data_IF_843273369251
#
_entry.id   IF_843273369251
#
_cell.length_a   1.000
_cell.length_b   1.000
_cell.length_c   1.000
_cell.angle_alpha   90.00
_cell.angle_beta   90.00
_cell.angle_gamma   90.00
#
_symmetry.space_group_name_H-M   'P 1'
#
loop_
_entity.id
_entity.type
_entity.pdbx_description
1 polymer ?
#
# COMPACT_ATOMS: atom_id res chain seq x y z
N UNK A 1 18.45 -28.06 -0.43
CA UNK A 1 16.87 -28.25 0.50
C UNK A 1 16.56 -26.86 0.89
N UNK A 2 15.62 -26.42 0.56
CA UNK A 2 14.54 -25.32 0.39
C UNK A 2 13.74 -25.58 2.13
N UNK A 3 14.42 -24.84 3.01
CA UNK A 3 13.19 -24.76 3.78
C UNK A 3 12.31 -23.49 3.64
N UNK A 4 11.01 -24.85 3.86
CA UNK A 4 9.66 -23.95 3.75
C UNK A 4 9.90 -22.87 4.86
N UNK A 5 10.04 -21.73 4.29
CA UNK A 5 10.17 -20.12 5.56
C UNK A 5 9.08 -20.00 6.11
N UNK A 6 7.61 -20.63 6.10
CA UNK A 6 6.67 -20.13 6.76
C UNK A 6 6.47 -20.42 8.24
N UNK A 7 7.54 -21.88 8.44
CA UNK A 7 7.23 -22.15 9.60
C UNK A 7 8.85 -21.92 10.51
N UNK A 8 8.11 -21.76 11.43
CA UNK A 8 9.60 -22.03 12.70
C UNK A 8 9.49 -23.11 13.83
N UNK A 9 10.69 -23.70 13.45
CA UNK A 9 10.82 -24.65 14.08
C UNK A 9 11.45 -24.98 15.32
N UNK A 10 10.80 -24.94 16.88
CA UNK A 10 11.16 -24.97 17.95
C UNK A 10 12.45 -25.97 18.44
N UNK A 11 13.41 -25.16 18.52
CA UNK A 11 14.92 -25.73 18.98
C UNK A 11 14.87 -26.67 20.23
N UNK A 12 14.07 -26.27 21.02
CA UNK A 12 13.54 -27.08 22.45
C UNK A 12 13.22 -27.90 22.20
N UNK A 13 11.78 -28.52 21.61
CA UNK A 13 10.79 -29.52 21.18
C UNK A 13 10.52 -29.46 20.07
N UNK A 14 10.87 -29.17 18.82
CA UNK A 14 10.42 -29.99 17.25
C UNK A 14 9.70 -29.22 17.09
N UNK A 15 8.85 -29.05 17.60
CA UNK A 15 7.35 -28.73 17.27
C UNK A 15 7.44 -27.30 15.88
N UNK A 16 6.14 -27.62 15.01
CA UNK A 16 6.44 -26.23 14.36
C UNK A 16 5.13 -25.18 14.28
N UNK A 17 6.23 -24.16 14.43
CA UNK A 17 5.20 -22.39 14.77
C UNK A 17 5.25 -21.73 13.97
N UNK A 18 4.22 -20.63 13.35
CA UNK A 18 3.76 -20.23 12.68
C UNK A 18 5.42 -19.14 12.56
N UNK A 19 5.26 -18.59 11.44
CA UNK A 19 6.67 -17.89 11.48
C UNK A 19 6.28 -16.47 12.36
N UNK A 20 5.14 -15.77 12.38
CA UNK A 20 4.92 -14.90 13.44
C UNK A 20 4.94 -15.00 14.88
N UNK A 21 4.94 -16.19 15.79
CA UNK A 21 5.08 -16.20 16.80
C UNK A 21 6.32 -16.28 17.63
N UNK A 22 6.14 -15.67 19.31
CA UNK A 22 7.09 -14.99 19.79
C UNK A 22 7.81 -16.16 20.87
N UNK A 23 6.69 -17.31 20.94
CA UNK A 23 6.59 -18.05 22.12
C UNK A 23 5.60 -19.22 21.33
N UNK A 24 6.69 -20.81 21.75
CA UNK A 24 6.27 -21.91 20.87
C UNK A 24 4.64 -22.32 21.54
N UNK A 25 3.66 -22.57 20.83
CA UNK A 25 2.61 -23.14 21.23
C UNK A 25 2.66 -24.57 22.17
N UNK A 26 3.62 -25.29 21.97
CA UNK A 26 4.06 -26.62 22.77
C UNK A 26 4.45 -26.25 24.09
N UNK A 27 6.09 -25.99 23.78
CA UNK A 27 6.97 -26.07 25.12
C UNK A 27 7.07 -24.28 25.78
N UNK A 28 6.46 -23.37 25.55
CA UNK A 28 6.27 -21.86 25.34
C UNK A 28 7.85 -21.27 25.54
N UNK A 29 8.62 -21.79 24.73
CA UNK A 29 10.09 -21.59 24.75
C UNK A 29 10.14 -20.22 23.52
N UNK A 30 10.83 -19.33 23.87
CA UNK A 30 11.12 -18.32 23.25
C UNK A 30 11.62 -18.42 21.69
N UNK A 31 11.11 -18.06 20.45
CA UNK A 31 11.70 -18.71 19.58
C UNK A 31 12.36 -17.35 18.30
N UNK A 32 11.95 -15.77 18.87
CA UNK A 32 12.43 -14.57 18.43
C UNK A 32 12.19 -13.57 19.23
N UNK A 33 13.29 -12.50 18.79
CA UNK A 33 13.11 -11.44 19.52
C UNK A 33 11.81 -9.95 19.41
N UNK A 34 11.17 -9.77 19.94
CA UNK A 34 9.95 -9.10 20.10
C UNK A 34 11.11 -7.24 19.40
N UNK A 35 9.93 -6.80 18.66
CA UNK A 35 9.84 -5.34 18.06
C UNK A 35 8.37 -5.08 18.74
N UNK A 36 8.91 -4.31 19.58
CA UNK A 36 7.52 -3.40 20.93
C UNK A 36 6.44 -2.62 19.54
N UNK A 37 7.01 -1.22 19.11
CA UNK A 37 6.80 -0.62 18.13
C UNK A 37 7.67 -0.60 16.67
N UNK A 38 7.05 0.07 15.74
CA UNK A 38 7.74 0.18 14.20
C UNK A 38 8.15 1.69 14.87
N UNK A 39 9.29 1.65 14.35
CA UNK A 39 10.00 3.43 13.93
C UNK A 39 9.68 3.70 13.01
N UNK A 40 8.98 4.50 11.89
CA UNK A 40 8.51 4.81 11.20
C UNK A 40 9.33 5.13 9.54
N UNK A 41 10.63 6.07 10.50
CA UNK A 41 11.97 6.87 9.41
C UNK A 41 12.53 5.26 9.20
N UNK A 42 13.18 4.76 10.26
CA UNK A 42 13.93 3.94 10.45
C UNK A 42 13.27 2.08 9.47
N UNK A 43 12.00 2.06 9.32
CA UNK A 43 11.65 0.91 9.05
C UNK A 43 11.26 1.67 7.30
N UNK A 44 10.97 3.24 7.14
CA UNK A 44 10.80 2.91 5.47
C UNK A 44 12.38 3.37 5.32
N UNK A 45 13.28 3.85 5.92
CA UNK A 45 14.82 3.80 5.52
C UNK A 45 15.03 2.56 4.80
N UNK A 46 14.78 1.29 5.43
CA UNK A 46 14.66 -0.09 5.66
C UNK A 46 14.25 -0.59 4.90
N UNK A 47 12.66 -0.08 4.51
CA UNK A 47 12.33 -0.77 3.42
C UNK A 47 12.69 -0.56 1.78
N UNK A 48 13.54 0.41 1.60
CA UNK A 48 14.29 0.76 0.14
C UNK A 48 15.59 0.32 0.39
N UNK A 49 16.30 -0.02 1.19
CA UNK A 49 17.69 -0.88 1.49
C UNK A 49 17.59 -2.14 1.43
N UNK A 50 16.63 -2.80 2.19
CA UNK A 50 16.50 -4.29 2.34
C UNK A 50 14.75 -4.14 2.67
N UNK A 51 14.01 -4.54 1.27
CA UNK A 51 12.21 -4.90 1.90
C UNK A 51 12.13 -5.63 2.80
N UNK A 52 12.71 -7.14 2.20
CA UNK A 52 12.61 -8.06 2.76
C UNK A 52 12.71 -8.29 4.68
N UNK A 53 13.61 -7.42 4.68
CA UNK A 53 14.18 -7.32 6.61
C UNK A 53 13.09 -6.22 7.19
N UNK A 54 12.81 -5.32 6.61
CA UNK A 54 11.57 -4.27 6.62
C UNK A 54 10.27 -5.19 6.95
N UNK A 55 10.07 -5.95 5.93
CA UNK A 55 8.72 -6.72 6.21
C UNK A 55 8.52 -7.32 7.40
N UNK A 56 9.52 -8.09 7.57
CA UNK A 56 9.55 -9.45 8.55
C UNK A 56 9.27 -8.59 9.51
N UNK A 57 10.47 -7.09 9.69
CA UNK A 57 10.09 -6.44 11.30
C UNK A 57 8.73 -5.49 11.45
N UNK A 58 8.18 -5.69 10.68
CA UNK A 58 6.31 -4.68 10.40
C UNK A 58 6.15 -6.16 10.95
N UNK A 59 5.82 -7.43 10.39
CA UNK A 59 5.05 -8.50 10.64
C UNK A 59 5.37 -9.22 12.23
N UNK A 60 6.60 -8.63 12.46
CA UNK A 60 7.28 -9.15 13.99
C UNK A 60 6.85 -7.97 14.68
N UNK A 61 6.42 -6.69 14.54
CA UNK A 61 6.11 -5.72 15.43
C UNK A 61 4.88 -6.04 16.41
N UNK A 62 4.33 -5.94 17.62
CA UNK A 62 3.29 -5.31 18.54
C UNK A 62 2.07 -4.55 18.06
N UNK A 63 2.73 -3.50 18.15
CA UNK A 63 1.87 -2.57 17.72
C UNK A 63 2.57 -1.69 16.23
N UNK A 64 1.53 -1.76 15.78
CA UNK A 64 1.13 -1.15 14.45
C UNK A 64 1.14 0.45 14.35
N UNK A 65 1.85 0.94 15.06
CA UNK A 65 0.96 2.56 15.54
C UNK A 65 0.88 3.52 14.45
N UNK A 66 1.63 3.34 13.35
CA UNK A 66 1.19 4.34 11.92
C UNK A 66 0.63 3.67 10.69
N UNK A 67 -0.14 2.72 11.25
CA UNK A 67 -1.23 1.98 10.18
C UNK A 67 -2.17 2.64 10.12
N UNK A 68 -3.02 3.45 10.66
CA UNK A 68 -4.24 4.43 10.64
C UNK A 68 -3.47 5.96 9.64
N UNK A 69 -2.32 6.47 10.36
CA UNK A 69 -1.66 7.81 9.41
C UNK A 69 -1.54 7.73 8.22
N UNK A 70 -0.79 6.35 8.11
CA UNK A 70 -0.43 5.67 6.95
C UNK A 70 -1.47 5.24 5.76
N UNK A 71 -2.55 5.07 6.09
CA UNK A 71 -3.92 4.76 5.54
C UNK A 71 -4.85 5.76 5.04
N UNK A 72 -5.24 6.42 5.69
CA UNK A 72 -5.37 7.91 5.59
C UNK A 72 -4.83 8.66 4.46
N UNK A 73 -3.47 8.83 4.61
CA UNK A 73 -1.90 9.63 3.45
C UNK A 73 -2.60 8.56 2.20
N UNK A 74 -2.49 7.60 2.03
CA UNK A 74 -2.42 6.65 1.09
C UNK A 74 -4.02 7.09 0.12
N UNK A 75 -5.26 7.07 1.20
CA UNK A 75 -6.45 7.42 0.83
C UNK A 75 -6.66 8.46 0.35
N UNK A 76 -6.37 9.41 0.71
CA UNK A 76 -6.02 11.16 0.44
C UNK A 76 -5.06 10.96 -1.24
N UNK A 77 -4.00 10.40 -1.53
CA UNK A 77 -3.35 10.55 -2.44
C UNK A 77 -4.38 9.24 -3.72
N UNK A 78 -4.70 8.31 -3.54
CA UNK A 78 -5.46 7.43 -4.56
C UNK A 78 -7.03 8.58 -5.01
N UNK A 79 -7.15 8.69 -4.17
CA UNK A 79 -8.29 10.03 -4.12
C UNK A 79 -7.88 10.61 -5.72
N UNK A 80 -6.82 11.80 -5.10
CA UNK A 80 -6.40 12.68 -6.09
C UNK A 80 -5.83 12.55 -7.53
N UNK A 81 -5.40 11.12 -7.49
CA UNK A 81 -5.15 10.60 -8.46
C UNK A 81 -6.21 10.29 -9.45
N UNK A 82 -7.32 9.77 -8.73
CA UNK A 82 -8.78 9.44 -9.23
C UNK A 82 -9.41 10.85 -9.96
N UNK A 83 -9.50 11.66 -9.18
CA UNK A 83 -9.76 12.94 -9.60
C UNK A 83 -9.06 13.69 -10.99
N UNK A 84 -7.49 13.30 -10.88
CA UNK A 84 -6.73 14.06 -12.43
C UNK A 84 -7.17 13.08 -13.74
N UNK A 85 -7.47 11.77 -13.11
CA UNK A 85 -7.76 10.91 -14.39
C UNK A 85 -9.10 11.19 -14.64
N UNK A 86 -9.89 11.07 -14.04
CA UNK A 86 -11.12 11.60 -14.35
C UNK A 86 -10.95 12.94 -15.07
N UNK A 87 -10.47 13.63 -14.77
CA UNK A 87 -11.00 15.20 -15.08
C UNK A 87 -9.90 15.27 -16.67
N UNK A 88 -9.34 14.09 -16.64
CA UNK A 88 -9.02 13.70 -18.15
C UNK A 88 -9.62 13.38 -19.62
N UNK A 89 -10.26 11.81 -18.69
CA UNK A 89 -10.98 11.39 -19.24
C UNK A 89 -12.57 11.58 -19.59
N UNK A 90 -13.05 12.49 -18.73
CA UNK A 90 -14.65 12.19 -19.02
C UNK A 90 -15.05 14.15 -18.70
N UNK A 91 -13.74 15.27 -19.30
CA UNK A 91 -14.55 16.13 -19.23
C UNK A 91 -15.36 16.54 -18.55
N UNK A 92 -15.28 16.72 -17.29
CA UNK A 92 -16.26 16.86 -16.08
C UNK A 92 -16.40 18.01 -15.40
N UNK A 93 -17.53 19.18 -16.23
CA UNK A 93 -16.93 20.48 -15.91
C UNK A 93 -17.48 20.96 -14.91
N UNK A 94 -18.40 20.20 -13.92
CA UNK A 94 -19.50 21.39 -13.10
C UNK A 94 -19.35 20.63 -11.39
N UNK A 95 -18.63 19.89 -10.81
CA UNK A 95 -18.83 19.08 -9.56
C UNK A 95 -17.67 19.68 -8.78
N UNK A 96 -17.61 21.05 -8.58
CA UNK A 96 -16.97 21.41 -7.32
C UNK A 96 -17.63 21.32 -5.71
N UNK A 97 -19.11 21.55 -5.92
CA UNK A 97 -19.94 22.10 -4.41
C UNK A 97 -20.27 20.78 -3.95
N UNK A 98 -19.44 19.24 -3.84
CA UNK A 98 -19.50 17.85 -2.88
C UNK A 98 -18.04 17.76 -2.75
N UNK A 99 -16.59 18.49 -3.00
CA UNK A 99 -16.05 18.42 -2.79
C UNK A 99 -15.09 17.73 -2.18
N UNK A 100 -15.43 17.62 -0.60
CA UNK A 100 -14.83 17.40 0.61
C UNK A 100 -15.76 15.98 1.20
N UNK A 101 -17.11 16.23 0.87
CA UNK A 101 -18.07 14.96 0.93
C UNK A 101 -17.21 13.72 0.61
N UNK A 102 -17.55 14.32 -1.11
CA UNK A 102 -16.64 12.74 -2.05
C UNK A 102 -15.42 12.40 -1.58
N UNK A 103 -14.73 13.10 -1.01
CA UNK A 103 -13.31 12.87 -0.95
C UNK A 103 -13.28 12.41 0.67
N UNK A 104 -14.03 12.33 1.15
CA UNK A 104 -14.04 11.50 2.40
C UNK A 104 -14.66 10.00 2.66
N UNK A 105 -15.88 10.67 0.89
CA UNK A 105 -16.61 8.57 0.64
C UNK A 105 -15.49 8.19 0.15
N UNK A 106 -15.00 8.37 -1.00
CA UNK A 106 -13.92 8.09 -1.81
C UNK A 106 -12.68 7.24 -0.58
N UNK A 107 -11.88 7.86 0.32
CA UNK A 107 -11.29 7.77 1.28
C UNK A 107 -11.74 6.36 1.83
N UNK A 108 -12.91 6.55 2.38
CA UNK A 108 -13.55 5.52 3.29
C UNK A 108 -13.83 4.33 2.36
N UNK A 109 -14.08 4.16 0.84
CA UNK A 109 -14.01 2.73 0.29
C UNK A 109 -12.67 2.55 0.01
N UNK A 110 -12.00 3.04 -0.22
CA UNK A 110 -9.88 2.59 -0.41
C UNK A 110 -10.00 2.02 0.87
N UNK A 111 -10.13 2.78 1.98
CA UNK A 111 -9.83 2.12 3.48
C UNK A 111 -10.31 0.56 3.49
N UNK A 112 -11.90 0.54 3.11
CA UNK A 112 -12.64 -0.79 3.14
C UNK A 112 -12.39 -1.46 2.35
N UNK A 113 -11.64 -1.28 0.85
CA UNK A 113 -11.10 -2.25 0.14
C UNK A 113 -9.98 -2.71 0.12
N UNK A 114 -9.17 -2.09 1.16
CA UNK A 114 -7.60 -2.34 1.85
C UNK A 114 -8.28 -3.56 2.58
N UNK A 115 -8.67 -3.40 3.76
CA UNK A 115 -9.35 -3.94 4.48
C UNK A 115 -9.92 -5.83 4.55
N UNK A 116 -11.28 -5.24 3.30
CA UNK A 116 -11.73 -6.69 2.86
C UNK A 116 -10.39 -7.41 2.55
N UNK A 117 -9.78 -6.89 1.30
CA UNK A 117 -9.12 -7.90 0.65
C UNK A 117 -7.66 -8.21 1.37
N UNK A 118 -7.84 -7.79 2.15
CA UNK A 118 -6.52 -8.30 4.06
C UNK A 118 -7.29 -9.29 4.31
N UNK A 119 -8.70 -9.60 4.49
CA UNK A 119 -9.54 -10.24 4.92
C UNK A 119 -10.03 -11.78 4.28
N UNK A 120 -10.02 -11.22 3.14
CA UNK A 120 -9.65 -12.65 1.74
C UNK A 120 -8.57 -13.47 2.26
N UNK A 121 -7.20 -12.55 1.86
CA UNK A 121 -6.00 -12.38 1.98
C UNK A 121 -5.83 -13.80 3.25
N UNK A 122 -6.45 -13.30 4.22
CA UNK A 122 -5.73 -13.80 5.73
C UNK A 122 -6.97 -15.20 5.67
N UNK A 123 -7.82 -15.69 5.06
CA UNK A 123 -8.96 -16.27 5.05
C UNK A 123 -8.16 -17.74 3.25
N UNK A 124 -7.48 -17.36 2.63
CA UNK A 124 -6.69 -18.24 1.38
C UNK A 124 -5.25 -18.62 1.93
N UNK A 125 -4.77 -17.93 2.93
CA UNK A 125 -3.55 -18.21 3.02
C UNK A 125 -3.39 -19.06 4.83
N UNK A 126 -4.60 -19.18 5.92
CA UNK A 126 -4.65 -19.35 7.06
C UNK A 126 -3.97 -19.57 8.15
N UNK A 127 -2.50 -19.12 7.46
CA UNK A 127 -1.35 -19.48 8.42
C UNK A 127 -0.56 -18.18 8.39
N UNK A 128 -1.71 -16.29 8.66
CA UNK A 128 -1.30 -15.09 8.60
C UNK A 128 -2.31 -14.53 9.57
N UNK A 129 -1.39 -13.46 9.95
CA UNK A 129 -2.88 -12.81 10.92
C UNK A 129 -3.37 -11.37 10.00
N UNK A 130 -4.09 -11.11 10.25
CA UNK A 130 -4.94 -9.83 9.36
C UNK A 130 -4.55 -8.63 9.95
N UNK A 131 -4.04 -8.27 10.79
CA UNK A 131 -3.78 -7.03 11.00
C UNK A 131 -2.02 -6.76 10.77
N UNK A 132 -1.35 -8.05 10.53
CA UNK A 132 -0.52 -8.48 9.70
C UNK A 132 -0.20 -8.21 8.03
N UNK A 133 -1.60 -8.38 7.54
CA UNK A 133 -2.14 -8.31 6.08
C UNK A 133 -2.25 -7.06 5.72
N UNK A 134 -2.89 -6.27 6.44
CA UNK A 134 -3.08 -4.88 6.41
C UNK A 134 -2.19 -4.07 6.61
N UNK A 135 -1.15 -4.27 7.79
CA UNK A 135 0.19 -3.60 7.56
C UNK A 135 1.15 -3.77 6.07
N UNK A 136 1.30 -4.96 5.98
CA UNK A 136 2.12 -5.40 5.03
C UNK A 136 1.36 -4.81 3.52
N UNK A 137 0.43 -4.71 3.36
CA UNK A 137 -0.58 -3.92 2.09
C UNK A 137 0.13 -2.62 2.06
N UNK A 138 -0.34 -1.64 3.33
CA UNK A 138 -0.59 -0.34 3.79
C UNK A 138 0.96 -0.02 3.74
N UNK A 139 2.24 -0.66 4.21
CA UNK A 139 3.48 -0.32 4.06
C UNK A 139 4.09 -0.35 2.82
N UNK A 140 3.81 -1.25 1.88
CA UNK A 140 3.66 -1.53 0.55
C UNK A 140 3.50 0.07 -0.42
N UNK A 141 2.89 0.56 0.51
CA UNK A 141 2.50 1.76 -0.72
C UNK A 141 3.30 3.38 -0.08
N UNK A 142 4.63 3.28 0.48
CA UNK A 142 4.90 3.99 1.01
C UNK A 142 5.72 4.91 -0.20
N UNK A 143 5.83 4.57 -1.27
CA UNK A 143 6.19 5.30 -2.81
C UNK A 143 4.90 6.24 -3.60
N UNK A 144 3.77 5.22 -3.15
CA UNK A 144 3.36 6.31 -3.46
C UNK A 144 2.63 7.77 -2.50
N UNK A 145 2.67 7.41 -1.35
CA UNK A 145 2.50 8.17 -0.39
C UNK A 145 3.89 9.54 -0.09
N UNK A 146 5.05 9.15 -0.95
CA UNK A 146 6.27 9.61 -0.90
C UNK A 146 5.46 10.80 -2.23
N UNK A 147 4.78 10.03 -3.28
CA UNK A 147 4.18 10.50 -4.32
C UNK A 147 4.02 11.54 -3.85
N UNK A 148 3.09 11.56 -3.06
CA UNK A 148 1.37 12.22 -2.27
C UNK A 148 2.82 13.90 -0.87
N UNK A 149 3.42 13.44 -0.75
CA UNK A 149 4.10 14.38 0.25
C UNK A 149 5.05 15.26 -0.58
N UNK A 150 5.65 14.46 -1.35
CA UNK A 150 7.14 15.11 -2.45
C UNK A 150 6.19 15.51 -3.42
N UNK A 151 5.59 14.76 -4.54
CA UNK A 151 5.03 15.37 -6.14
C UNK A 151 3.81 15.91 -6.19
N UNK A 152 2.84 15.69 -5.25
CA UNK A 152 1.74 16.51 -5.40
C UNK A 152 2.50 18.47 -4.81
N UNK A 153 2.81 18.39 -4.06
CA UNK A 153 2.79 19.81 -3.80
C UNK A 153 3.70 20.65 -4.73
N UNK A 154 4.78 20.17 -5.56
CA UNK A 154 5.44 20.57 -6.88
C UNK A 154 4.77 20.55 -8.07
N UNK A 155 3.98 19.48 -8.03
CA UNK A 155 2.40 19.26 -8.72
C UNK A 155 1.39 20.68 -9.16
N UNK A 156 1.53 20.92 -7.80
CA UNK A 156 -0.06 22.06 -7.70
C UNK A 156 0.95 23.61 -7.61
N UNK A 157 2.44 23.22 -7.08
CA UNK A 157 3.09 24.23 -7.36
C UNK A 157 3.14 24.74 -8.89
N UNK A 158 3.63 23.91 -10.03
CA UNK A 158 4.04 24.18 -10.96
C UNK A 158 2.13 24.96 -11.90
N UNK A 159 1.40 23.88 -11.80
CA UNK A 159 0.23 23.95 -12.60
C UNK A 159 -0.74 24.46 -11.79
N UNK A 160 -0.89 24.80 -10.41
CA UNK A 160 -1.78 25.17 -9.74
C UNK A 160 -3.19 24.37 -9.68
N UNK A 161 -4.30 24.70 -9.86
CA UNK A 161 -5.62 24.24 -9.85
C UNK A 161 -5.69 23.52 -11.67
N UNK A 162 -4.77 24.40 -12.38
CA UNK A 162 -4.93 23.47 -13.24
C UNK A 162 -4.31 22.07 -13.49
N UNK A 163 -3.55 21.57 -12.23
CA UNK A 163 -3.61 20.35 -11.92
C UNK A 163 -4.62 19.43 -11.98
N UNK A 164 -5.88 19.89 -11.42
CA UNK A 164 -7.03 19.18 -11.14
C UNK A 164 -7.88 19.44 -12.31
N UNK A 165 -8.12 20.45 -13.49
CA UNK A 165 -9.13 20.42 -14.37
C UNK A 165 -8.43 20.30 -15.62
N UNK A 166 -9.56 20.12 -16.63
CA UNK A 166 -9.46 19.24 -17.78
C UNK A 166 -9.04 20.53 -18.58
N UNK A 167 -9.77 22.04 -18.56
CA UNK A 167 -9.03 22.63 -19.42
C UNK A 167 -8.90 23.89 -18.78
N UNK A 168 -7.48 24.29 -19.23
CA UNK A 168 -6.12 23.78 -20.12
C UNK A 168 -5.81 22.19 -19.03
N UNK A 169 -5.25 21.86 -19.89
CA UNK A 169 -4.82 20.61 -19.23
C UNK A 169 -3.41 20.78 -18.94
N UNK A 170 -2.87 19.86 -17.42
CA UNK A 170 -0.91 20.14 -17.46
C UNK A 170 -0.39 19.80 -18.46
N UNK A 171 -0.80 18.76 -19.25
CA UNK A 171 0.17 18.42 -20.89
C UNK A 171 0.17 19.73 -21.66
N UNK A 172 -0.82 20.87 -22.15
CA UNK A 172 -1.16 21.50 -22.90
C UNK A 172 -0.38 23.05 -22.14
N UNK A 173 -0.24 23.43 -20.91
CA UNK A 173 0.53 23.88 -20.55
C UNK A 173 2.25 24.16 -20.35
N UNK A 174 2.61 23.09 -19.49
CA UNK A 174 4.25 22.67 -19.33
C UNK A 174 4.20 21.12 -19.76
N UNK A 175 3.69 20.92 -21.04
CA UNK A 175 4.06 19.74 -21.46
C UNK A 175 5.04 18.62 -20.80
N UNK A 176 6.62 19.33 -21.45
CA UNK A 176 7.45 18.50 -20.62
C UNK A 176 7.65 18.07 -19.14
N UNK A 177 7.48 19.15 -18.52
CA UNK A 177 7.33 19.01 -17.24
C UNK A 177 6.07 18.37 -16.74
N UNK A 178 4.97 17.77 -17.01
CA UNK A 178 3.92 17.03 -17.16
C UNK A 178 4.20 15.72 -17.51
N UNK A 179 4.87 15.49 -18.57
CA UNK A 179 5.52 14.36 -18.60
C UNK A 179 6.48 13.78 -17.48
N UNK A 180 7.36 14.45 -17.14
CA UNK A 180 8.24 13.71 -16.32
C UNK A 180 7.36 13.75 -15.36
N UNK A 181 6.60 14.46 -14.50
CA UNK A 181 5.62 13.79 -13.39
C UNK A 181 5.01 12.96 -13.73
N UNK A 182 4.11 12.92 -14.48
CA UNK A 182 3.41 11.55 -14.74
C UNK A 182 4.87 10.77 -14.61
N UNK A 183 5.59 10.46 -15.32
CA UNK A 183 6.57 9.23 -15.33
C UNK A 183 7.29 8.66 -13.99
N UNK A 184 7.41 10.21 -13.22
CA UNK A 184 7.74 10.06 -11.47
C UNK A 184 6.85 9.37 -10.80
N UNK A 185 5.72 9.56 -11.10
CA UNK A 185 4.13 8.61 -9.97
C UNK A 185 4.47 7.39 -10.79
N UNK A 186 4.52 7.34 -11.79
CA UNK A 186 4.31 5.87 -12.38
C UNK A 186 5.65 5.10 -12.54
N UNK A 187 6.85 5.59 -11.68
CA UNK A 187 8.15 4.78 -11.14
C UNK A 187 7.29 4.58 -9.87
N UNK A 188 6.94 5.52 -9.11
CA UNK A 188 6.63 5.28 -7.76
C UNK A 188 5.08 3.97 -7.28
N UNK A 189 4.73 4.14 -8.37
CA UNK A 189 3.40 2.83 -8.55
C UNK A 189 3.95 1.55 -9.04
N UNK A 190 5.11 1.39 -9.74
CA UNK A 190 5.39 0.51 -9.24
C UNK A 190 6.51 -0.16 -9.14
N UNK A 191 6.88 0.61 -8.38
CA UNK A 191 8.13 0.54 -7.02
C UNK A 191 6.86 0.04 -5.86
N UNK A 192 5.98 0.61 -5.64
CA UNK A 192 5.37 -0.02 -4.93
C UNK A 192 4.37 -1.76 -5.17
N UNK A 193 4.20 -1.79 -6.51
CA UNK A 193 3.80 -3.30 -6.85
C UNK A 193 5.12 -4.05 -6.31
N UNK A 194 6.12 -3.74 -6.72
CA UNK A 194 7.54 -4.58 -6.07
C UNK A 194 7.60 -4.80 -4.77
N UNK A 195 7.28 -3.76 -3.87
CA UNK A 195 7.51 -3.76 -2.68
C UNK A 195 5.92 -4.72 -2.22
N UNK A 196 4.94 -4.83 -2.56
CA UNK A 196 3.61 -5.82 -2.42
C UNK A 196 3.70 -6.97 -2.34
N UNK A 197 4.57 -7.16 -4.10
CA UNK A 197 5.14 -8.64 -4.12
C UNK A 197 6.24 -9.02 -3.15
N UNK A 198 7.15 -7.97 -2.63
CA UNK A 198 7.77 -8.71 -1.72
C UNK A 198 7.12 -8.88 -0.60
N UNK A 199 6.61 -7.78 -0.02
CA UNK A 199 5.40 -8.59 1.45
C UNK A 199 5.29 -9.67 1.44
N UNK A 200 3.84 -10.03 0.31
CA UNK A 200 3.22 -11.07 -0.05
C UNK A 200 4.27 -12.23 -0.31
N UNK A 201 5.14 -12.49 -0.59
CA UNK A 201 6.35 -13.40 -0.30
C UNK A 201 7.09 -13.59 0.42
N UNK A 202 7.20 -13.05 1.46
CA UNK A 202 7.80 -13.00 2.78
C UNK A 202 6.62 -13.68 3.53
N UNK A 203 5.15 -13.53 3.29
CA UNK A 203 4.58 -14.13 4.19
C UNK A 203 3.98 -15.52 3.94
N UNK A 204 4.04 -15.98 2.78
CA UNK A 204 3.65 -17.03 1.72
C UNK A 204 4.59 -17.78 1.21
N UNK A 205 5.99 -17.37 1.38
CA UNK A 205 6.74 -17.88 0.98
C UNK A 205 6.90 -18.53 -0.36
N UNK A 206 5.60 -18.43 -1.34
CA UNK A 206 5.71 -18.62 -2.58
C UNK A 206 5.74 -17.59 -3.76
N UNK A 207 6.37 -17.52 -4.87
CA UNK A 207 6.82 -16.64 -5.44
C UNK A 207 5.50 -15.97 -6.52
N UNK A 208 5.32 -17.60 -7.05
CA UNK A 208 4.09 -17.52 -7.79
C UNK A 208 2.62 -16.38 -7.62
N UNK A 209 2.46 -17.60 -6.10
CA UNK A 209 1.18 -17.00 -5.52
C UNK A 209 1.11 -15.13 -5.21
N UNK A 210 2.68 -14.99 -5.00
CA UNK A 210 3.01 -13.62 -4.29
C UNK A 210 2.64 -12.46 -5.85
N UNK A 211 3.40 -13.16 -6.88
CA UNK A 211 2.89 -12.26 -8.27
C UNK A 211 1.42 -12.04 -8.56
N UNK A 212 0.39 -12.88 -8.85
CA UNK A 212 -0.67 -13.14 -8.44
C UNK A 212 -1.63 -12.35 -7.81
N UNK A 213 -0.91 -12.22 -6.42
CA UNK A 213 -2.11 -11.03 -5.55
C UNK A 213 -1.60 -10.05 -5.56
N UNK A 214 -0.34 -9.99 -5.74
CA UNK A 214 0.14 -8.20 -6.20
C UNK A 214 -0.65 -7.63 -7.35
N UNK A 215 -0.45 -8.32 -8.07
CA UNK A 215 -1.23 -7.63 -9.74
C UNK A 215 -2.49 -7.82 -9.47
N UNK A 216 -3.52 -8.44 -8.87
CA UNK A 216 -5.27 -8.64 -8.60
C UNK A 216 -5.20 -7.25 -7.84
N UNK A 217 -4.20 -7.14 -6.94
CA UNK A 217 -4.68 -5.99 -5.58
C UNK A 217 -4.17 -4.96 -6.25
N UNK A 218 -2.84 -4.41 -7.21
CA UNK A 218 -2.56 -3.34 -8.19
C UNK A 218 -4.03 -3.18 -8.88
N UNK A 219 -4.58 -4.33 -9.80
CA UNK A 219 -5.73 -4.07 -10.73
C UNK A 219 -7.02 -3.50 -9.85
N UNK A 220 -7.47 -4.16 -8.55
CA UNK A 220 -8.59 -3.75 -7.93
C UNK A 220 -8.39 -2.05 -7.88
N UNK A 221 -6.96 -2.03 -7.37
CA UNK A 221 -6.77 -0.18 -7.08
C UNK A 221 -7.05 0.12 -8.48
N UNK A 222 -6.59 0.47 -9.22
CA UNK A 222 -6.56 0.72 -10.50
C UNK A 222 -7.99 0.76 -11.07
N UNK A 223 -8.68 -0.17 -10.72
CA UNK A 223 -10.06 -0.20 -10.98
C UNK A 223 -11.43 0.86 -10.21
N UNK A 224 -10.71 0.34 -8.99
CA UNK A 224 -11.29 1.88 -7.81
C UNK A 224 -11.12 3.00 -8.75
N UNK A 225 -9.54 3.41 -8.51
CA UNK A 225 -9.43 4.62 -9.28
C UNK A 225 -10.04 5.24 -10.14
N UNK A 226 -10.40 4.43 -11.64
CA UNK A 226 -10.99 4.58 -12.43
C UNK A 226 -12.99 4.49 -12.21
N UNK A 227 -13.84 3.38 -11.94
CA UNK A 227 -14.68 3.32 -11.48
C UNK A 227 -15.39 4.33 -10.39
N UNK A 228 -14.72 4.20 -9.12
CA UNK A 228 -15.37 4.78 -8.05
C UNK A 228 -16.41 6.49 -8.02
N UNK A 229 -14.81 7.18 -8.84
CA UNK A 229 -15.71 8.62 -9.15
C UNK A 229 -16.69 8.51 -10.11
N UNK A 230 -17.18 7.69 -10.96
CA UNK A 230 -18.24 7.50 -11.59
C UNK A 230 -19.78 7.26 -10.18
N UNK A 231 -19.49 6.93 -9.29
CA UNK A 231 -20.46 6.13 -8.26
C UNK A 231 -20.93 8.28 -7.69
N UNK A 232 -19.92 8.72 -7.75
CA UNK A 232 -20.32 9.95 -6.67
C UNK A 232 -20.70 11.20 -7.88
N UNK A 233 -20.81 11.34 -8.90
CA UNK A 233 -21.10 12.39 -10.18
C UNK A 233 -22.25 11.71 -11.05
#
# INVERSE_FOLDING_TARGET
MKTKQNENICSNCGTNNPFYKKNCTNCKHYLRATVVNIDLWKTIWLLFENPSKAFTDIIFAEHKNFLVPLLTLLSIKIYLTAFIIQSVLLSLSKTTNYLIYNTLILCGIYIVSIVLFSFFFTKITNKTRFKDNVSLITYSFIPIIFSLIILTPIEYGIFGEYWFTHNPSPLLIKKNLAYILFFLEGIMSLLSLIFLYVAISIQTSSRIFSIIIAVIFMGTILSEIFFIPHLLF
#
